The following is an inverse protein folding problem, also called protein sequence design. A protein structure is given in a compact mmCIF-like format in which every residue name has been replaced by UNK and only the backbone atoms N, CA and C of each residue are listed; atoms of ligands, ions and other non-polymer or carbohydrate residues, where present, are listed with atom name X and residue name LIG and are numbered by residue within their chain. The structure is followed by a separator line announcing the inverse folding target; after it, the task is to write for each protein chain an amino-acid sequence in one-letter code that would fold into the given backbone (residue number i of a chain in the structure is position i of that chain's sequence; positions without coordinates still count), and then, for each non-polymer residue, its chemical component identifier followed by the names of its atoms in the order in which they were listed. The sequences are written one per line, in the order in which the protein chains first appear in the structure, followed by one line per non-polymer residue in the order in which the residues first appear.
data_IF_919251323701
#
_entry.id   IF_919251323701
#
_cell.length_a   1.000
_cell.length_b   1.000
_cell.length_c   1.000
_cell.angle_alpha   90.00
_cell.angle_beta   90.00
_cell.angle_gamma   90.00
#
_symmetry.space_group_name_H-M   'P 1'
#
loop_
_entity.id
_entity.type
_entity.pdbx_description
1 polymer ?
#
# COMPACT_ATOMS: atom_id res chain seq x y z
N UNK A 1 -7.33 11.76 1.94
CA UNK A 1 -7.37 12.81 0.35
C UNK A 1 -7.64 11.59 -0.71
N UNK A 2 -8.88 11.82 -1.60
CA UNK A 2 -9.61 10.52 -2.50
C UNK A 2 -10.62 10.13 -1.54
N UNK A 3 -11.06 10.29 -0.69
CA UNK A 3 -12.23 9.94 0.22
C UNK A 3 -12.45 10.87 1.99
N UNK A 4 -14.19 11.03 1.84
CA UNK A 4 -14.13 11.68 3.54
C UNK A 4 -12.98 11.05 4.20
N UNK A 5 -13.18 11.68 5.47
CA UNK A 5 -12.31 11.53 6.75
C UNK A 5 -12.52 9.87 6.68
N UNK A 6 -11.60 8.81 6.65
CA UNK A 6 -12.04 7.74 7.26
C UNK A 6 -11.65 7.41 9.02
N UNK A 7 -12.13 6.84 9.40
CA UNK A 7 -12.14 6.48 11.09
C UNK A 7 -11.69 4.95 10.71
N UNK A 8 -11.34 4.04 11.81
CA UNK A 8 -10.97 2.98 12.08
C UNK A 8 -12.41 2.14 11.97
N UNK A 9 -13.29 2.40 12.25
CA UNK A 9 -14.72 2.23 12.15
C UNK A 9 -15.50 1.78 10.97
N UNK A 10 -15.20 2.57 9.96
CA UNK A 10 -15.17 2.80 8.47
C UNK A 10 -14.46 1.12 7.51
N UNK A 11 -13.74 0.63 8.22
CA UNK A 11 -12.55 -0.01 8.15
C UNK A 11 -13.06 -1.64 8.71
N UNK A 12 -13.90 -1.81 9.24
CA UNK A 12 -14.10 -2.49 10.52
C UNK A 12 -15.00 -3.83 8.84
N UNK A 13 -14.31 -4.63 8.58
CA UNK A 13 -14.77 -6.30 8.24
C UNK A 13 -14.47 -6.43 6.26
N UNK A 14 -13.85 -5.29 6.10
CA UNK A 14 -12.73 -5.27 5.22
C UNK A 14 -11.26 -5.64 5.04
N UNK A 15 -11.11 -6.16 3.72
CA UNK A 15 -9.61 -6.95 3.71
C UNK A 15 -9.03 -5.58 3.30
N UNK A 16 -7.79 -5.02 3.79
CA UNK A 16 -6.98 -3.78 3.70
C UNK A 16 -5.39 -3.97 2.74
N UNK A 17 -5.19 -4.12 2.35
CA UNK A 17 -3.58 -3.23 1.97
C UNK A 17 -3.24 -1.75 1.91
N UNK A 18 -2.05 -1.92 2.95
CA UNK A 18 -1.96 -0.57 3.76
C UNK A 18 -0.75 -0.74 3.12
N UNK A 19 -0.55 0.54 2.11
CA UNK A 19 0.88 0.74 1.46
C UNK A 19 2.04 2.09 2.00
N UNK A 20 3.12 1.77 2.50
CA UNK A 20 3.97 3.13 2.72
C UNK A 20 4.33 3.20 1.37
N UNK A 21 4.37 5.08 1.09
CA UNK A 21 4.76 5.34 -0.47
C UNK A 21 5.50 7.05 -0.05
N UNK A 22 6.00 6.79 -1.39
CA UNK A 22 7.06 8.33 -1.33
C UNK A 22 6.75 8.68 -3.03
N UNK A 23 7.26 9.95 -3.26
CA UNK A 23 7.12 11.01 -4.95
C UNK A 23 8.16 10.25 -5.37
N UNK A 24 9.80 10.42 -4.63
CA UNK A 24 10.70 10.07 -4.81
C UNK A 24 11.22 8.52 -5.02
N UNK A 25 10.60 7.60 -5.35
CA UNK A 25 10.81 6.31 -5.27
C UNK A 25 10.42 5.58 -6.61
N UNK A 26 11.00 5.48 -7.30
CA UNK A 26 10.99 4.56 -8.52
C UNK A 26 10.26 2.84 -8.33
N UNK A 27 10.38 2.62 -7.28
CA UNK A 27 10.10 1.15 -7.05
C UNK A 27 8.14 1.11 -6.38
N UNK A 28 7.99 2.53 -5.96
CA UNK A 28 6.55 3.48 -5.82
C UNK A 28 6.43 3.61 -7.28
N UNK A 29 7.11 3.94 -7.80
CA UNK A 29 5.91 4.21 -9.27
C UNK A 29 5.86 3.22 -10.11
N UNK A 30 6.86 2.14 -10.48
CA UNK A 30 6.63 0.79 -10.87
C UNK A 30 5.55 -0.09 -9.81
N UNK A 31 4.98 -0.01 -8.70
CA UNK A 31 4.20 -0.15 -7.90
C UNK A 31 2.70 0.10 -8.42
N UNK A 32 2.59 1.52 -8.36
CA UNK A 32 1.45 1.83 -8.81
C UNK A 32 -0.11 1.63 -9.35
N UNK A 33 0.50 0.63 -10.37
CA UNK A 33 -0.62 0.26 -11.50
C UNK A 33 -0.92 -0.66 -10.70
N UNK A 34 -0.24 -1.57 -9.63
CA UNK A 34 -0.69 -3.11 -9.41
C UNK A 34 -1.28 -2.51 -8.29
N UNK A 35 -1.57 -1.00 -7.51
CA UNK A 35 -2.44 -0.73 -6.29
C UNK A 35 -3.65 -0.70 -6.90
N UNK A 36 -3.81 0.12 -8.25
CA UNK A 36 -5.04 0.00 -8.67
C UNK A 36 -5.77 -0.93 -9.34
N UNK A 37 -4.96 -1.57 -10.27
CA UNK A 37 -5.85 -2.57 -10.37
C UNK A 37 -6.24 -3.44 -8.99
N UNK A 38 -5.59 -3.87 -8.23
CA UNK A 38 -6.34 -4.31 -6.96
C UNK A 38 -7.25 -3.64 -6.22
N UNK A 39 -7.50 -2.41 -6.58
CA UNK A 39 -8.42 -1.90 -5.82
C UNK A 39 -9.69 -2.05 -6.88
N UNK A 40 -9.21 -2.08 -8.48
CA UNK A 40 -10.22 -2.38 -8.88
C UNK A 40 -10.95 -3.09 -9.15
N UNK A 41 -10.05 -4.76 -9.01
CA UNK A 41 -10.72 -5.83 -9.03
C UNK A 41 -11.37 -5.99 -7.55
N UNK A 42 -10.96 -5.76 -6.31
CA UNK A 42 -11.49 -6.10 -5.17
C UNK A 42 -11.98 -5.37 -4.45
N UNK A 43 -12.47 -3.75 -4.85
CA UNK A 43 -12.97 -3.04 -4.02
C UNK A 43 -14.13 -2.78 -3.49
N UNK A 44 -15.33 -3.56 -4.71
CA UNK A 44 -16.51 -3.91 -4.66
C UNK A 44 -17.24 -5.54 -3.59
N UNK A 45 -15.92 -5.98 -3.67
CA UNK A 45 -16.19 -7.13 -2.57
C UNK A 45 -15.33 -7.11 -1.47
N UNK A 46 -15.41 -5.97 -0.53
CA UNK A 46 -15.40 -5.61 0.68
C UNK A 46 -13.68 -5.60 0.99
N UNK A 47 -12.73 -4.95 -0.39
CA UNK A 47 -11.33 -4.75 -0.20
C UNK A 47 -11.01 -3.15 -0.28
N UNK A 48 -10.08 -2.87 0.39
CA UNK A 48 -9.41 -1.70 0.51
C UNK A 48 -7.86 -1.36 0.63
N UNK A 49 -7.71 -0.47 -0.52
CA UNK A 49 -6.34 -0.10 -0.73
C UNK A 49 -6.11 1.19 0.11
N UNK A 50 -5.41 1.02 0.77
CA UNK A 50 -5.19 2.45 1.25
C UNK A 50 -3.29 2.93 1.35
N UNK A 51 -3.14 4.34 0.53
CA UNK A 51 -1.86 4.46 0.42
C UNK A 51 -1.59 5.75 1.78
N UNK A 52 -0.12 4.93 2.35
CA UNK A 52 -0.04 6.27 3.02
C UNK A 52 1.67 6.83 2.73
N UNK A 53 1.45 8.17 2.65
CA UNK A 53 2.25 8.94 2.08
C UNK A 53 3.54 9.18 3.48
N UNK A 54 4.85 8.78 2.98
CA UNK A 54 5.63 9.47 3.61
C UNK A 54 7.01 10.09 3.21
N UNK A 55 7.19 11.27 3.23
CA UNK A 55 8.41 12.48 2.91
C UNK A 55 9.66 11.49 3.26
N UNK A 56 10.09 11.75 2.07
CA UNK A 56 12.09 11.57 2.09
C UNK A 56 12.65 13.05 1.73
N UNK A 57 13.26 13.81 3.30
CA UNK A 57 13.44 12.97 4.43
C UNK A 57 12.14 13.41 5.21
N UNK A 58 11.82 12.63 6.29
CA UNK A 58 10.74 13.37 7.29
C UNK A 58 10.74 14.40 7.83
N UNK A 59 9.56 14.52 7.63
CA UNK A 59 9.16 16.06 8.21
C UNK A 59 9.03 16.97 6.96
N UNK A 60 9.24 17.05 5.62
CA UNK A 60 9.69 17.93 4.79
C UNK A 60 8.05 16.89 3.78
N UNK A 61 7.27 17.86 4.17
CA UNK A 61 5.82 18.00 3.21
C UNK A 61 4.80 18.72 3.28
N UNK A 62 3.91 18.52 2.76
CA UNK A 62 2.57 19.38 2.97
C UNK A 62 1.91 19.12 1.80
N UNK A 63 0.50 19.49 1.99
CA UNK A 63 -0.52 18.44 1.54
C UNK A 63 -0.69 18.80 0.19
N UNK A 64 -0.30 19.91 -0.80
CA UNK A 64 0.00 20.33 -2.18
C UNK A 64 0.96 19.26 -2.86
N UNK A 65 2.11 18.69 -2.14
CA UNK A 65 2.92 17.88 -2.54
C UNK A 65 2.41 16.27 -2.75
N UNK A 66 1.65 16.23 -1.42
CA UNK A 66 0.97 14.87 -1.11
C UNK A 66 -0.25 14.49 -2.33
N UNK A 67 -0.68 15.80 -2.85
CA UNK A 67 -2.28 15.85 -3.90
C UNK A 67 -1.48 15.53 -5.35
N UNK A 68 -0.10 16.25 -5.96
CA UNK A 68 -0.09 16.16 -6.56
C UNK A 68 1.09 14.40 -7.34
N UNK A 69 1.67 14.37 -6.36
CA UNK A 69 1.67 12.75 -5.88
C UNK A 69 1.09 11.84 -6.44
N UNK A 70 -0.42 11.91 -5.56
CA UNK A 70 -1.11 10.84 -5.54
C UNK A 70 -2.17 11.18 -7.19
N UNK A 71 -2.05 12.36 -8.12
CA UNK A 71 -2.53 12.66 -9.13
C UNK A 71 -1.92 11.73 -10.19
N UNK A 72 -0.27 12.05 -9.77
CA UNK A 72 0.70 11.73 -10.94
C UNK A 72 0.67 10.20 -10.65
N UNK A 73 0.21 9.26 -9.87
CA UNK A 73 0.25 7.92 -9.48
C UNK A 73 -0.98 7.63 -9.82
N UNK A 74 -1.98 8.15 -10.27
CA UNK A 74 -3.49 8.03 -10.78
C UNK A 74 -4.41 7.38 -9.14
N UNK A 75 -3.98 7.47 -8.01
CA UNK A 75 -4.18 6.75 -6.97
C UNK A 75 -5.89 7.67 -6.89
N UNK A 76 -7.04 6.06 -6.82
CA UNK A 76 -8.31 6.61 -6.80
C UNK A 76 -8.92 6.25 -4.88
N UNK A 77 -8.28 5.24 -3.99
CA UNK A 77 -7.79 4.69 -3.08
C UNK A 77 -7.58 5.93 -1.99
N UNK A 78 -8.24 6.20 -0.86
CA UNK A 78 -7.95 6.66 0.17
C UNK A 78 -6.08 6.86 0.43
N UNK A 79 -6.15 7.88 0.44
CA UNK A 79 -4.32 8.46 1.01
C UNK A 79 -4.31 9.26 2.45
N UNK A 80 -3.96 8.28 3.16
CA UNK A 80 -3.48 9.56 4.81
C UNK A 80 -1.70 9.63 4.60
N UNK A 81 -1.10 10.94 5.49
CA UNK A 81 -0.11 10.44 5.62
C UNK A 81 0.67 10.36 7.38
N UNK A 82 2.00 9.88 6.87
CA UNK A 82 3.14 10.22 7.83
C UNK A 82 3.96 10.93 7.78
N UNK A 83 3.70 11.89 7.71
CA UNK A 83 5.06 13.07 7.37
C UNK A 83 6.36 13.36 8.34
N UNK A 84 5.86 12.91 9.51
CA UNK A 84 7.17 12.34 10.79
C UNK A 84 7.41 11.14 10.84
N UNK A 85 7.18 9.72 10.20
CA UNK A 85 7.62 8.73 10.38
C UNK A 85 6.82 7.85 11.53
N UNK A 86 5.95 8.42 12.05
CA UNK A 86 5.90 7.80 13.40
C UNK A 86 5.25 6.65 13.76
N UNK A 87 4.25 6.19 12.49
CA UNK A 87 3.19 5.32 12.17
C UNK A 87 4.06 3.91 11.48
N UNK A 88 5.31 4.45 10.48
CA UNK A 88 5.99 3.54 9.81
C UNK A 88 7.42 3.21 10.75
N UNK A 89 7.62 3.73 11.45
CA UNK A 89 8.65 3.20 12.76
C UNK A 89 7.70 2.58 13.73
N UNK A 90 6.84 2.68 14.52
CA UNK A 90 5.70 1.67 14.71
C UNK A 90 5.71 0.15 14.61
N UNK A 91 5.34 0.12 13.29
CA UNK A 91 4.54 -0.85 12.65
C UNK A 91 6.36 -1.38 11.58
N UNK A 92 6.92 -0.67 11.09
CA UNK A 92 8.06 -1.51 10.53
C UNK A 92 9.68 -1.53 10.79
N UNK A 93 10.01 0.01 10.82
CA UNK A 93 11.16 0.27 11.65
C UNK A 93 11.77 0.07 12.95
N UNK A 94 11.00 0.10 13.91
CA UNK A 94 11.31 -0.04 15.38
C UNK A 94 12.32 -1.40 15.70
N UNK A 95 13.06 -1.19 16.53
CA UNK A 95 13.81 -2.20 16.79
C UNK A 95 14.57 -3.55 15.25
N UNK A 96 14.74 -2.85 14.36
CA UNK A 96 15.16 -3.42 13.10
C UNK A 96 16.07 -2.79 12.35
N UNK A 97 16.69 -3.86 11.70
CA UNK A 97 17.43 -2.90 10.79
C UNK A 97 17.39 -2.45 9.71
N UNK A 98 15.76 -3.00 9.26
CA UNK A 98 15.28 -2.47 8.20
C UNK A 98 15.27 -1.21 7.51
N UNK A 99 16.00 -1.01 6.46
CA UNK A 99 15.85 0.43 5.75
C UNK A 99 14.91 0.80 4.66
N UNK A 100 14.15 -0.43 3.93
CA UNK A 100 13.15 -0.26 2.85
C UNK A 100 11.90 0.54 3.80
N UNK A 101 11.21 1.43 3.00
CA UNK A 101 10.37 2.47 3.56
C UNK A 101 9.09 2.00 2.95
N UNK A 102 9.01 1.71 1.72
CA UNK A 102 7.92 1.27 0.89
C UNK A 102 7.72 0.05 0.91
N UNK A 103 7.09 -0.37 2.68
CA UNK A 103 6.46 -1.75 2.83
C UNK A 103 4.88 -1.56 2.55
N UNK A 104 4.66 -3.00 1.80
CA UNK A 104 3.04 -3.54 2.52
C UNK A 104 2.55 -4.12 2.92
N UNK A 105 1.45 -4.22 3.46
CA UNK A 105 0.55 -5.00 5.14
C UNK A 105 -0.86 -5.14 4.14
N UNK A 106 -1.60 -6.60 4.00
CA UNK A 106 -2.46 -7.00 3.98
C UNK A 106 -3.13 -7.84 5.43
N UNK A 107 -3.89 -6.85 5.82
CA UNK A 107 -5.26 -7.21 6.87
C UNK A 107 -5.87 -7.72 7.06
N UNK A 108 -6.69 -8.18 7.66
CA UNK A 108 -8.23 -9.54 7.66
C UNK A 108 -9.03 -8.36 7.96
N UNK A 109 -10.46 -8.86 8.01
CA UNK A 109 -11.88 -8.06 7.94
C UNK A 109 -11.66 -7.97 9.88
N UNK A 110 -10.57 -8.62 10.66
CA UNK A 110 -10.71 -8.40 11.50
C UNK A 110 -9.15 -7.42 12.47
N UNK A 111 -9.01 -7.01 11.69
CA UNK A 111 -7.68 -5.82 11.65
C UNK A 111 -6.17 -7.04 12.26
N UNK A 112 -5.88 -8.12 11.78
CA UNK A 112 -5.10 -8.44 11.80
C UNK A 112 -3.93 -8.65 10.74
N UNK A 113 -2.84 -8.71 10.85
CA UNK A 113 -1.80 -8.60 9.98
C UNK A 113 -1.83 -9.81 9.25
N UNK A 114 -1.57 -10.33 8.42
CA UNK A 114 -1.97 -11.37 7.25
C UNK A 114 -0.69 -12.05 6.50
N UNK A 115 -0.50 -10.65 5.97
CA UNK A 115 0.99 -10.70 4.80
C UNK A 115 1.78 -9.66 5.20
N UNK A 116 2.76 -9.87 4.63
CA UNK A 116 3.73 -8.23 5.07
C UNK A 116 4.86 -8.30 4.15
N UNK A 117 4.21 -7.55 2.33
CA UNK A 117 5.77 -7.54 1.88
C UNK A 117 6.55 -6.65 2.22
N UNK A 118 7.83 -6.72 2.04
CA UNK A 118 8.46 -6.22 2.95
C UNK A 118 9.36 -4.80 2.21
N UNK A 119 9.23 -4.56 0.98
CA UNK A 119 9.50 -3.45 0.41
C UNK A 119 9.87 -3.55 -0.85
N UNK A 120 10.48 -2.89 -2.21
CA UNK A 120 10.20 -3.10 -3.39
C UNK A 120 9.27 -2.95 -4.09
N UNK A 121 9.07 -3.41 -5.29
CA UNK A 121 8.22 -3.03 -6.07
C UNK A 121 7.69 -4.49 -6.52
N UNK A 122 6.11 -4.44 -6.92
CA UNK A 122 5.45 -5.44 -7.12
C UNK A 122 4.28 -5.28 -8.41
N UNK A 123 4.27 -5.90 -9.41
CA UNK A 123 3.28 -5.76 -10.49
C UNK A 123 3.25 -6.87 -11.43
N UNK A 124 2.36 -6.86 -12.36
CA UNK A 124 2.40 -7.75 -13.32
C UNK A 124 3.71 -7.79 -14.26
N UNK A 125 4.34 -9.07 -15.02
CA UNK A 125 5.26 -8.94 -15.82
C UNK A 125 4.52 -9.11 -17.03
N UNK A 126 5.20 -8.17 -18.20
CA UNK A 126 4.79 -8.43 -19.28
C UNK A 126 5.64 -9.57 -20.06
N UNK A 127 6.03 -10.43 -19.74
CA UNK A 127 7.20 -11.42 -19.85
C UNK A 127 8.10 -11.28 -20.33
N UNK A 128 9.09 -10.21 -19.78
CA UNK A 128 10.44 -10.31 -19.16
C UNK A 128 10.99 -10.62 -18.23
N UNK A 129 12.10 -11.78 -18.31
CA UNK A 129 12.22 -12.01 -16.84
C UNK A 129 12.98 -11.21 -16.06
N UNK A 130 13.42 -10.14 -16.01
CA UNK A 130 13.74 -9.48 -14.94
C UNK A 130 12.80 -8.73 -14.05
N UNK A 131 11.31 -9.27 -14.31
CA UNK A 131 10.75 -8.76 -13.07
C UNK A 131 9.56 -10.26 -13.11
N UNK A 132 10.48 -11.26 -13.01
CA UNK A 132 9.73 -12.44 -12.79
C UNK A 132 8.79 -12.36 -10.97
N UNK A 133 10.13 -12.25 -10.59
CA UNK A 133 10.06 -11.78 -9.07
C UNK A 133 8.74 -11.07 -8.70
N UNK A 134 8.81 -9.41 -9.42
CA UNK A 134 7.48 -8.71 -8.84
C UNK A 134 6.48 -9.17 -9.09
N UNK A 135 6.59 -10.00 -9.93
CA UNK A 135 5.07 -11.19 -10.74
C UNK A 135 4.61 -12.10 -9.80
N UNK A 136 5.66 -12.60 -9.09
CA UNK A 136 5.34 -13.29 -8.22
C UNK A 136 4.55 -13.19 -6.89
N UNK A 137 5.22 -11.93 -6.54
CA UNK A 137 4.94 -11.27 -5.52
C UNK A 137 3.52 -10.93 -5.66
N UNK A 138 2.87 -10.10 -6.99
CA UNK A 138 1.93 -9.38 -7.13
C UNK A 138 1.12 -10.95 -6.96
N UNK A 139 1.30 -11.99 -7.89
CA UNK A 139 0.29 -12.70 -7.65
C UNK A 139 0.30 -13.65 -6.79
N UNK A 140 1.14 -13.49 -5.46
CA UNK A 140 0.92 -13.57 -4.08
C UNK A 140 0.08 -12.62 -2.97
N UNK A 141 0.32 -11.89 -3.44
CA UNK A 141 -0.76 -10.66 -2.69
C UNK A 141 -1.98 -10.62 -3.26
N UNK A 142 -2.38 -11.00 -4.90
CA UNK A 142 -4.12 -11.26 -5.09
C UNK A 142 -4.46 -12.95 -4.32
N UNK A 143 -3.61 -13.52 -4.14
CA UNK A 143 -4.13 -15.07 -3.84
C UNK A 143 -4.16 -14.68 -1.67
N UNK A 144 -3.12 -13.95 -1.45
CA UNK A 144 -3.65 -13.67 -0.02
C UNK A 144 -5.08 -13.01 -0.01
N UNK A 145 -5.24 -11.57 -0.89
CA UNK A 145 -6.26 -11.09 -0.51
C UNK A 145 -7.81 -11.73 -1.56
N UNK A 146 -7.84 -12.58 -1.88
CA UNK A 146 -8.70 -13.56 -2.47
C UNK A 146 -9.45 -14.67 -1.66
N UNK A 147 -7.96 -15.09 -0.75
CA UNK A 147 -8.21 -16.50 0.10
C UNK A 147 -8.76 -15.35 1.70
N UNK A 148 -8.44 -13.85 2.33
CA UNK A 148 -9.10 -13.37 3.09
C UNK A 148 -10.78 -12.74 2.83
N UNK A 149 -10.91 -12.78 1.66
CA UNK A 149 -12.08 -12.23 0.91
C UNK A 149 -13.23 -13.72 1.56
N UNK A 150 -12.57 -14.46 0.90
CA UNK A 150 -13.22 -15.54 1.14
C UNK A 150 -13.93 -15.78 3.03
N UNK A 151 -13.22 -15.69 3.45
CA UNK A 151 -13.34 -15.82 5.04
C UNK A 151 -14.58 -15.19 5.32
N UNK A 152 -14.97 -15.97 6.37
CA UNK A 152 -15.90 -15.42 7.14
C UNK A 152 -15.65 -14.70 8.17
#
# INVERSE_FOLDING_TARGET
MNSSRLELSDLKGKVLLVRWWTDTCELCAATAPALRKLQDEYGTKGFQVIGIFHPKPAGDWNLERVKRAAAHYQFTFPVADDGDWKALRRWWLNGTDRDYTSVSFIVDKHGVIRYVHPGGEYHESNGASAHETCNADFKKIQAVIAELLAEN
#
